data_IF_943221013728
#
_entry.id   IF_943221013728
#
_cell.length_a   1.000
_cell.length_b   1.000
_cell.length_c   1.000
_cell.angle_alpha   90.00
_cell.angle_beta   90.00
_cell.angle_gamma   90.00
#
_symmetry.space_group_name_H-M   'P 1'
#
loop_
_entity.id
_entity.type
_entity.pdbx_description
1 polymer ?
#
# COMPACT_ATOMS: atom_id res chain seq x y z
N UNK A 1 -0.43 -21.01 14.54
CA UNK A 1 0.52 -20.05 15.13
C UNK A 1 -0.05 -18.61 13.66
N UNK A 2 -0.06 -17.58 14.19
CA UNK A 2 0.02 -16.24 13.26
C UNK A 2 1.45 -15.37 13.76
N UNK A 3 2.11 -15.24 12.39
CA UNK A 3 3.43 -14.91 13.07
C UNK A 3 2.64 -12.97 12.07
N UNK A 4 3.07 -12.03 12.37
CA UNK A 4 2.47 -10.93 11.47
C UNK A 4 3.77 -9.66 11.65
N UNK A 5 3.65 -9.11 10.62
CA UNK A 5 4.98 -8.23 9.83
C UNK A 5 6.40 -8.54 10.06
N UNK A 6 6.68 -9.65 9.51
CA UNK A 6 8.03 -10.11 9.49
C UNK A 6 9.11 -8.86 9.24
N UNK A 7 8.46 -8.13 8.01
CA UNK A 7 9.63 -6.77 7.71
C UNK A 7 9.50 -6.17 8.73
N UNK A 8 8.49 -5.71 9.62
CA UNK A 8 9.20 -5.18 10.97
C UNK A 8 10.42 -5.31 12.04
N UNK A 9 11.06 -6.27 11.75
CA UNK A 9 12.08 -6.69 12.55
C UNK A 9 13.10 -6.02 11.46
N UNK A 10 13.62 -5.26 12.35
CA UNK A 10 15.08 -4.40 11.97
C UNK A 10 16.40 -5.08 11.75
N UNK A 11 16.48 -5.81 13.06
CA UNK A 11 18.03 -6.58 12.25
C UNK A 11 17.60 -7.71 11.33
N UNK A 12 18.47 -8.24 10.10
CA UNK A 12 18.47 -8.91 9.41
C UNK A 12 18.69 -10.22 9.51
N UNK A 13 19.67 -10.12 10.42
CA UNK A 13 20.23 -11.56 10.98
C UNK A 13 18.95 -12.20 12.27
N UNK A 14 18.43 -11.59 13.23
CA UNK A 14 17.58 -11.86 13.86
C UNK A 14 16.30 -12.30 12.64
N UNK A 15 15.67 -11.53 12.14
CA UNK A 15 14.73 -11.81 10.70
C UNK A 15 15.03 -13.38 9.92
N UNK A 16 16.37 -13.28 9.26
CA UNK A 16 16.53 -14.58 8.83
C UNK A 16 17.04 -16.03 9.79
N UNK A 17 17.08 -15.47 10.79
CA UNK A 17 16.90 -16.77 11.74
C UNK A 17 15.82 -17.18 12.09
N UNK A 18 14.68 -16.08 12.30
CA UNK A 18 13.50 -16.18 12.75
C UNK A 18 12.67 -16.93 11.37
N UNK A 19 13.35 -16.39 10.31
CA UNK A 19 12.46 -17.59 9.10
C UNK A 19 12.83 -18.67 9.19
N UNK A 20 14.33 -19.20 9.02
CA UNK A 20 14.79 -20.36 9.48
C UNK A 20 14.13 -21.31 10.43
N UNK A 21 13.73 -20.70 11.70
CA UNK A 21 13.22 -21.62 12.64
C UNK A 21 11.71 -21.57 12.29
N UNK A 22 10.62 -20.66 12.09
CA UNK A 22 9.72 -21.05 11.33
C UNK A 22 9.73 -22.15 10.08
N UNK A 23 10.76 -21.94 9.41
CA UNK A 23 10.27 -23.13 8.45
C UNK A 23 11.01 -24.10 8.61
N UNK A 24 11.57 -24.92 9.65
CA UNK A 24 11.90 -25.96 10.43
C UNK A 24 11.07 -26.55 11.32
N UNK A 25 10.20 -25.75 11.58
CA UNK A 25 8.75 -26.23 12.77
C UNK A 25 7.61 -26.06 11.51
N UNK A 26 8.04 -25.47 10.42
CA UNK A 26 6.99 -25.99 9.23
C UNK A 26 6.98 -27.34 8.57
N UNK A 27 8.61 -28.02 8.26
CA UNK A 27 9.07 -28.93 7.71
C UNK A 27 8.85 -30.24 8.59
N UNK A 28 8.69 -30.14 10.20
CA UNK A 28 8.63 -30.89 10.85
C UNK A 28 6.95 -31.39 10.53
N UNK A 29 6.41 -32.77 10.34
CA UNK A 29 5.49 -33.90 10.27
C UNK A 29 4.90 -33.94 11.42
N UNK A 30 5.48 -33.67 12.82
CA UNK A 30 5.64 -34.09 14.14
C UNK A 30 4.56 -32.95 14.76
N UNK A 31 4.90 -31.54 13.90
CA UNK A 31 4.97 -30.20 14.40
C UNK A 31 3.27 -29.88 14.79
N UNK A 32 2.45 -29.64 15.67
CA UNK A 32 1.58 -29.26 15.77
C UNK A 32 1.07 -27.49 15.21
N UNK A 33 1.88 -27.07 14.70
CA UNK A 33 1.70 -26.23 14.22
C UNK A 33 1.47 -25.44 12.74
N UNK A 34 0.48 -24.95 12.67
CA UNK A 34 0.05 -24.30 11.35
C UNK A 34 0.48 -22.97 11.63
N UNK A 35 1.40 -22.42 10.31
CA UNK A 35 2.48 -21.50 10.78
C UNK A 35 1.76 -20.50 9.75
N UNK A 36 1.38 -19.44 10.05
CA UNK A 36 0.41 -18.48 8.66
C UNK A 36 1.93 -17.29 8.94
N UNK A 37 2.44 -16.38 7.90
CA UNK A 37 3.47 -15.64 8.10
C UNK A 37 2.64 -14.43 7.54
N UNK A 38 2.58 -13.03 7.95
CA UNK A 38 2.35 -12.04 6.61
C UNK A 38 3.84 -11.30 6.78
N UNK A 39 3.77 -10.40 5.84
CA UNK A 39 5.16 -9.62 5.24
C UNK A 39 4.59 -8.92 4.34
N UNK A 40 5.55 -7.45 4.06
CA UNK A 40 5.84 -7.04 3.04
C UNK A 40 6.49 -7.41 2.19
N UNK A 41 6.26 -6.74 1.13
CA UNK A 41 7.46 -7.57 -0.16
C UNK A 41 9.00 -7.73 0.54
N UNK A 42 9.42 -8.71 0.43
CA UNK A 42 11.28 -8.45 1.21
C UNK A 42 11.68 -9.37 -0.38
N UNK A 43 12.30 -8.30 -0.57
CA UNK A 43 13.45 -8.43 -2.35
C UNK A 43 14.91 -9.19 -1.38
N UNK A 44 15.02 -10.75 -2.23
CA UNK A 44 16.23 -11.13 -1.92
C UNK A 44 15.72 -12.76 -1.49
N UNK A 45 16.79 -13.29 -0.97
CA UNK A 45 16.55 -14.94 -0.33
C UNK A 45 15.77 -15.05 1.06
N UNK A 46 15.59 -13.94 2.26
CA UNK A 46 15.06 -14.27 3.24
C UNK A 46 14.21 -14.91 3.57
N UNK A 47 12.87 -15.11 2.14
CA UNK A 47 11.80 -15.80 2.14
C UNK A 47 12.21 -17.37 1.34
N UNK A 48 13.82 -17.80 1.18
CA UNK A 48 14.15 -19.06 0.17
C UNK A 48 13.53 -19.82 1.21
N UNK A 49 14.04 -20.08 2.96
CA UNK A 49 13.47 -21.40 3.39
C UNK A 49 12.12 -22.02 3.49
N UNK A 50 11.30 -21.24 3.73
CA UNK A 50 9.83 -21.12 3.56
C UNK A 50 9.41 -22.05 1.86
N UNK A 51 10.16 -20.61 0.61
CA UNK A 51 10.10 -21.60 -0.25
C UNK A 51 10.83 -22.77 -0.86
N UNK A 52 11.64 -23.34 0.66
CA UNK A 52 11.76 -24.43 -0.29
C UNK A 52 11.23 -25.90 0.52
N UNK A 53 10.55 -25.38 1.14
CA UNK A 53 9.55 -26.48 2.07
C UNK A 53 8.15 -26.33 1.51
N UNK A 54 7.79 -25.96 0.46
CA UNK A 54 6.61 -25.67 -0.87
C UNK A 54 5.65 -24.99 0.66
N UNK A 55 6.07 -23.70 1.22
CA UNK A 55 4.99 -23.18 1.73
C UNK A 55 4.44 -21.96 0.44
N UNK A 56 2.87 -22.07 0.72
CA UNK A 56 2.24 -20.94 0.08
C UNK A 56 2.33 -19.86 0.11
N UNK A 57 2.72 -18.83 -1.10
CA UNK A 57 2.11 -17.89 -1.07
C UNK A 57 1.50 -17.12 -1.64
N UNK A 58 0.46 -16.03 -0.70
CA UNK A 58 -0.63 -15.36 -0.95
C UNK A 58 -0.39 -14.27 -1.50
N UNK A 59 -1.08 -13.02 -1.84
CA UNK A 59 -1.10 -11.95 -1.62
C UNK A 59 -2.21 -11.06 -1.68
N UNK A 60 -2.37 -10.34 -0.65
CA UNK A 60 -3.43 -9.51 -0.28
C UNK A 60 -3.28 -8.18 -1.21
N UNK A 61 -4.58 -8.08 -2.36
CA UNK A 61 -4.47 -7.43 -3.32
C UNK A 61 -5.18 -5.94 -2.70
N UNK A 62 -4.78 -4.51 -3.23
CA UNK A 62 -5.42 -3.32 -2.78
C UNK A 62 -6.93 -3.37 -3.36
N UNK A 63 -7.59 -2.54 -2.64
CA UNK A 63 -9.16 -2.64 -2.98
C UNK A 63 -9.12 -2.28 -4.53
N UNK A 64 -10.32 -2.54 -5.04
CA UNK A 64 -10.80 -2.08 -6.88
C UNK A 64 -11.72 -0.98 -6.23
N UNK A 65 -12.40 -0.38 -7.43
CA UNK A 65 -13.39 0.15 -7.16
C UNK A 65 -14.74 -0.47 -6.34
N UNK A 66 -14.94 -1.68 -6.36
CA UNK A 66 -16.15 -2.24 -5.97
C UNK A 66 -15.89 -2.45 -4.40
N UNK A 67 -14.56 -3.00 -4.25
CA UNK A 67 -14.71 -2.53 -2.95
C UNK A 67 -14.60 -1.20 -2.11
N UNK A 68 -14.19 -0.41 -3.15
CA UNK A 68 -13.82 0.72 -2.08
C UNK A 68 -15.68 1.61 -2.16
N UNK A 69 -16.26 1.21 -2.38
CA UNK A 69 -17.83 1.60 -2.75
C UNK A 69 -18.44 1.04 -1.46
N UNK A 70 -18.09 -0.61 -1.66
CA UNK A 70 -19.05 -1.13 -0.34
C UNK A 70 -18.43 -1.00 0.67
N UNK A 71 -17.23 -0.93 0.49
CA UNK A 71 -16.01 -0.12 2.25
C UNK A 71 -16.41 0.91 2.40
N UNK A 72 -17.26 2.06 2.06
CA UNK A 72 -17.65 3.36 2.00
C UNK A 72 -19.10 3.44 2.60
N UNK A 73 -19.79 3.06 1.84
CA UNK A 73 -21.35 2.28 2.34
C UNK A 73 -21.24 1.90 3.47
N UNK A 74 -20.43 0.36 3.22
CA UNK A 74 -20.46 0.15 5.41
C UNK A 74 -19.97 0.86 6.36
N UNK A 75 -19.20 2.08 6.19
CA UNK A 75 -18.38 2.61 6.73
C UNK A 75 -19.22 3.55 7.35
N UNK A 76 -20.09 4.53 6.51
CA UNK A 76 -21.08 5.56 6.99
C UNK A 76 -22.59 5.51 7.24
N UNK A 77 -22.62 3.67 6.94
CA UNK A 77 -23.76 3.07 6.85
C UNK A 77 -25.55 3.95 6.27
N UNK A 78 -24.82 4.70 5.17
CA UNK A 78 -25.83 5.79 4.03
C UNK A 78 -25.09 5.26 2.96
N UNK A 79 -25.85 5.14 2.08
CA UNK A 79 -25.50 5.22 0.26
C UNK A 79 -24.55 6.28 -0.16
N UNK A 80 -26.10 7.24 -0.23
CA UNK A 80 -25.71 8.48 -0.20
C UNK A 80 -24.27 9.59 0.13
N UNK A 81 -23.85 8.99 1.55
CA UNK A 81 -22.64 9.83 2.12
C UNK A 81 -21.65 8.68 1.39
N UNK A 82 -21.49 7.26 1.17
CA UNK A 82 -20.91 7.03 0.87
C UNK A 82 -20.26 6.89 -0.89
N UNK A 83 -21.83 7.40 -1.36
CA UNK A 83 -21.05 7.65 -2.58
C UNK A 83 -20.80 9.41 -3.12
N UNK A 84 -20.81 10.54 -1.64
CA UNK A 84 -20.27 11.53 -1.74
C UNK A 84 -18.98 11.40 -1.43
N UNK A 85 -18.35 10.85 -0.55
CA UNK A 85 -17.02 9.75 -0.66
C UNK A 85 -16.07 9.46 -1.43
N UNK A 86 -16.55 8.52 -2.33
CA UNK A 86 -16.20 8.28 -3.53
C UNK A 86 -15.95 9.37 -4.39
N UNK A 87 -16.86 10.36 -4.85
CA UNK A 87 -16.90 11.53 -5.48
C UNK A 87 -15.52 12.44 -5.08
N UNK A 88 -15.28 12.67 -4.33
CA UNK A 88 -14.55 13.55 -3.30
C UNK A 88 -12.59 13.09 -3.45
N UNK A 89 -12.95 11.31 -3.29
CA UNK A 89 -11.58 10.87 -3.27
C UNK A 89 -11.36 10.74 -4.82
N UNK A 90 -12.62 11.30 -5.97
CA UNK A 90 -12.14 11.40 -7.56
C UNK A 90 -11.25 12.55 -8.19
N UNK A 91 -12.29 13.39 -7.37
CA UNK A 91 -11.65 14.99 -7.26
C UNK A 91 -10.65 15.59 -7.07
N UNK A 92 -10.04 14.78 -5.65
CA UNK A 92 -8.79 15.08 -5.16
C UNK A 92 -8.03 14.03 -5.59
N UNK A 93 -8.26 12.92 -6.64
CA UNK A 93 -7.34 12.44 -7.51
C UNK A 93 -6.34 11.14 -6.41
N UNK A 94 -7.15 11.02 -5.51
CA UNK A 94 -7.17 9.75 -4.54
C UNK A 94 -7.14 8.66 -5.10
N UNK A 95 -7.61 8.39 -5.94
CA UNK A 95 -7.94 6.90 -6.60
C UNK A 95 -6.77 5.69 -6.40
N UNK A 96 -5.91 5.61 -6.70
CA UNK A 96 -4.65 4.78 -6.18
C UNK A 96 -4.28 4.69 -4.95
N UNK A 97 -4.42 5.86 -3.96
CA UNK A 97 -4.25 5.70 -2.79
C UNK A 97 -5.16 5.21 -2.41
N UNK A 98 -6.42 5.53 -1.92
CA UNK A 98 -7.44 4.89 -1.04
C UNK A 98 -7.34 3.38 -1.38
N UNK A 99 -6.99 2.78 -2.95
CA UNK A 99 -7.00 1.06 -2.87
C UNK A 99 -6.10 0.44 -2.08
N UNK A 100 -5.03 1.54 -0.52
CA UNK A 100 -4.35 0.61 0.78
C UNK A 100 -5.85 1.05 1.70
N UNK A 101 -6.16 -0.23 1.98
CA UNK A 101 -7.60 0.07 3.17
C UNK A 101 -7.31 0.86 4.35
N UNK A 102 -5.97 1.27 5.04
CA UNK A 102 -5.91 2.30 5.86
C UNK A 102 -5.76 3.49 5.34
N UNK A 103 -5.71 3.86 4.47
CA UNK A 103 -5.75 5.23 3.34
C UNK A 103 -7.18 5.60 3.60
N UNK A 104 -7.79 4.61 2.83
CA UNK A 104 -9.52 4.56 2.84
C UNK A 104 -9.71 5.02 4.01
N UNK A 105 -9.20 4.48 5.38
CA UNK A 105 -9.95 4.33 6.69
C UNK A 105 -9.75 6.15 7.21
N UNK A 106 -7.90 6.39 7.36
CA UNK A 106 -8.09 7.51 7.10
C UNK A 106 -8.76 9.02 6.39
N UNK A 107 -8.85 8.65 4.98
CA UNK A 107 -9.94 9.54 4.23
C UNK A 107 -11.42 9.92 4.55
N UNK A 108 -11.91 8.54 5.10
CA UNK A 108 -13.56 8.16 5.56
C UNK A 108 -13.19 9.18 6.76
N UNK A 109 -12.47 8.60 7.92
CA UNK A 109 -12.49 9.76 9.24
C UNK A 109 -12.17 11.46 8.77
N UNK A 110 -11.10 11.69 7.55
CA UNK A 110 -11.18 13.45 7.96
C UNK A 110 -12.65 13.55 6.82
N UNK A 111 -13.03 13.15 6.14
CA UNK A 111 -14.73 13.23 5.25
C UNK A 111 -15.56 13.46 6.58
N UNK A 112 -16.00 12.25 7.79
CA UNK A 112 -16.74 12.84 8.32
C UNK A 112 -16.05 14.45 9.36
N UNK A 113 -14.86 14.79 9.84
CA UNK A 113 -14.84 15.69 9.79
C UNK A 113 -14.55 17.07 9.56
N UNK A 114 -14.83 16.95 8.07
CA UNK A 114 -14.58 17.60 7.18
C UNK A 114 -15.86 18.30 6.39
N UNK A 115 -17.02 17.41 6.25
CA UNK A 115 -18.03 17.55 5.95
C UNK A 115 -18.40 18.54 4.09
N UNK A 116 -17.99 19.31 4.18
CA UNK A 116 -18.43 19.51 2.38
C UNK A 116 -16.91 19.82 2.26
N UNK A 117 -15.86 20.26 3.19
CA UNK A 117 -14.47 20.74 2.67
C UNK A 117 -13.98 19.67 1.71
N UNK A 118 -12.97 20.15 0.88
CA UNK A 118 -12.49 18.83 0.42
C UNK A 118 -11.40 18.09 0.80
N UNK A 119 -11.07 16.81 0.82
CA UNK A 119 -10.24 15.94 0.88
C UNK A 119 -8.71 16.41 0.77
N UNK A 120 -7.48 16.01 1.54
CA UNK A 120 -6.28 16.10 1.06
C UNK A 120 -6.03 15.37 -0.05
N UNK A 121 -5.03 16.20 -1.20
CA UNK A 121 -4.89 15.30 -2.82
C UNK A 121 -3.62 14.46 -2.44
N UNK A 122 -3.60 14.23 -1.70
CA UNK A 122 -2.16 13.38 -1.46
C UNK A 122 -2.01 12.64 -0.08
N UNK A 123 -0.84 11.56 -0.03
CA UNK A 123 -0.99 11.00 0.96
C UNK A 123 -0.45 11.77 2.58
N UNK A 124 0.74 12.65 2.04
CA UNK A 124 1.65 13.54 3.10
C UNK A 124 1.06 14.36 3.73
N UNK A 125 -0.30 15.03 2.71
CA UNK A 125 -1.44 15.72 3.69
C UNK A 125 -2.53 14.98 4.22
N UNK A 126 -3.07 13.63 4.06
CA UNK A 126 -3.81 13.01 4.66
C UNK A 126 -2.73 12.72 6.33
N UNK A 127 -2.14 12.10 6.17
CA UNK A 127 -0.97 11.81 7.22
C UNK A 127 -1.04 13.10 7.77
N UNK A 128 -0.63 13.96 8.19
CA UNK A 128 -0.92 15.77 8.41
C UNK A 128 -1.95 15.79 9.00
N UNK A 129 -2.83 15.73 8.41
CA UNK A 129 -4.51 16.20 8.59
C UNK A 129 -4.69 15.20 10.02
N UNK A 130 -4.61 13.87 9.41
CA UNK A 130 -4.97 12.36 10.22
C UNK A 130 -4.29 12.87 11.93
N UNK A 131 -2.57 13.04 11.59
CA UNK A 131 -1.80 13.12 12.90
C UNK A 131 -2.37 14.24 13.50
N UNK A 132 -2.77 15.77 13.30
CA UNK A 132 -3.41 16.70 13.52
C UNK A 132 -4.68 16.36 14.39
N UNK A 133 -5.48 15.53 13.82
CA UNK A 133 -6.77 15.48 14.40
C UNK A 133 -6.92 14.86 15.60
N UNK A 134 -5.52 13.62 15.74
CA UNK A 134 -5.59 12.63 16.49
C UNK A 134 -5.47 13.27 17.72
N UNK A 135 -4.32 13.97 17.90
CA UNK A 135 -3.72 15.54 18.68
C UNK A 135 -4.68 16.38 19.15
N UNK A 136 -5.40 16.95 18.62
CA UNK A 136 -6.50 17.79 18.70
C UNK A 136 -7.90 17.39 19.16
N UNK A 137 -7.99 16.13 19.11
CA UNK A 137 -8.74 15.07 19.91
C UNK A 137 -9.18 15.36 21.32
N UNK A 138 -8.06 15.66 21.84
CA UNK A 138 -7.48 15.75 23.39
C UNK A 138 -7.35 16.83 24.16
N UNK A 139 -6.90 18.23 23.23
CA UNK A 139 -6.60 19.53 24.20
C UNK A 139 -7.82 20.02 24.95
N UNK A 140 -7.27 19.62 26.04
CA UNK A 140 -7.89 20.94 27.32
C UNK A 140 -6.38 21.46 27.90
N UNK A 141 -6.16 23.33 27.65
CA UNK A 141 -5.17 23.86 27.97
C UNK A 141 -3.61 23.13 27.12
N UNK A 142 -2.87 24.05 26.47
CA UNK A 142 -1.88 24.05 25.12
C UNK A 142 -0.77 23.82 27.23
N UNK A 143 0.19 22.46 26.89
CA UNK A 143 1.15 22.01 27.55
C UNK A 143 2.59 22.17 26.96
N UNK A 144 3.73 22.61 27.89
CA UNK A 144 4.89 22.14 27.29
C UNK A 144 5.59 20.76 26.77
N UNK A 145 4.56 19.65 27.24
CA UNK A 145 4.69 18.36 26.18
C UNK A 145 4.14 18.22 24.83
N UNK A 146 2.80 19.07 24.56
CA UNK A 146 2.56 19.19 23.24
C UNK A 146 3.37 19.62 22.52
N UNK A 147 4.40 20.35 22.92
CA UNK A 147 5.55 20.58 21.81
C UNK A 147 6.60 20.22 22.26
N UNK A 148 6.80 19.41 22.82
CA UNK A 148 7.92 18.24 22.74
C UNK A 148 7.32 17.17 22.07
N UNK A 149 5.98 16.73 22.30
CA UNK A 149 5.91 15.69 21.34
C UNK A 149 5.87 15.37 19.82
N UNK A 150 5.86 16.48 19.08
CA UNK A 150 6.26 16.61 17.58
C UNK A 150 7.56 15.55 17.44
N UNK A 151 8.86 16.32 18.44
CA UNK A 151 9.77 15.94 18.03
C UNK A 151 10.24 14.62 18.72
N UNK A 152 9.34 14.39 19.45
CA UNK A 152 9.21 12.65 20.26
C UNK A 152 8.92 11.69 19.28
N UNK A 153 7.61 11.87 18.62
CA UNK A 153 7.21 11.25 17.83
C UNK A 153 8.36 10.91 16.23
N UNK A 154 8.40 11.93 15.93
CA UNK A 154 9.68 12.06 14.87
C UNK A 154 11.19 10.84 15.28
N UNK A 155 11.16 11.38 16.79
CA UNK A 155 12.48 10.49 17.13
C UNK A 155 11.94 8.76 17.20
N UNK A 156 10.75 8.51 17.55
CA UNK A 156 10.39 7.31 18.03
C UNK A 156 9.70 6.50 16.97
N UNK A 157 9.64 7.73 15.46
CA UNK A 157 9.62 6.70 14.73
C UNK A 157 10.97 6.49 14.06
N UNK A 158 12.39 7.22 13.81
CA UNK A 158 13.36 6.53 13.33
C UNK A 158 13.68 5.38 14.22
N UNK A 159 13.76 5.40 15.77
CA UNK A 159 13.84 4.48 16.51
C UNK A 159 12.83 2.82 16.30
N UNK A 160 11.93 2.81 15.89
CA UNK A 160 10.90 1.77 15.14
C UNK A 160 11.38 1.35 13.64
N UNK A 161 12.17 2.03 12.94
CA UNK A 161 13.00 1.70 11.62
C UNK A 161 14.28 1.23 11.65
N UNK A 162 14.83 2.04 12.41
CA UNK A 162 16.56 1.28 12.71
C UNK A 162 16.98 0.43 13.55
N UNK A 163 16.45 0.37 15.05
CA UNK A 163 16.68 -0.46 16.04
C UNK A 163 15.26 -1.15 16.12
N UNK A 164 15.40 -2.86 16.92
CA UNK A 164 14.45 -3.04 17.67
C UNK A 164 14.25 -2.82 19.32
N UNK A 165 14.67 -1.64 19.20
CA UNK A 165 14.39 -1.16 21.01
C UNK A 165 12.89 -0.65 21.48
N UNK A 166 12.78 -1.05 22.63
CA UNK A 166 11.74 -0.68 23.26
C UNK A 166 10.96 1.38 23.02
N UNK A 167 9.73 1.45 22.50
CA UNK A 167 9.44 2.63 22.16
C UNK A 167 9.76 3.15 23.78
N UNK A 168 9.00 2.63 25.09
CA UNK A 168 8.93 3.19 26.49
C UNK A 168 10.68 3.41 26.38
N UNK A 169 11.33 2.32 26.68
CA UNK A 169 12.70 2.67 26.80
C UNK A 169 13.40 3.85 26.32
N UNK A 170 13.27 4.16 24.69
CA UNK A 170 13.63 5.38 23.84
C UNK A 170 12.90 6.46 24.21
N UNK A 171 11.77 6.56 24.59
CA UNK A 171 10.93 7.76 25.17
C UNK A 171 11.33 8.33 26.80
N UNK A 172 11.73 7.17 27.53
CA UNK A 172 12.78 7.59 28.71
C UNK A 172 14.01 8.21 28.70
N UNK A 173 14.46 7.87 27.79
CA UNK A 173 16.04 8.32 27.13
C UNK A 173 15.86 9.02 26.70
N UNK A 174 15.13 9.72 25.55
CA UNK A 174 14.67 11.03 24.92
C UNK A 174 14.54 11.94 25.74
N UNK A 175 13.52 11.32 26.79
CA UNK A 175 13.27 12.58 28.46
C UNK A 175 14.03 13.04 28.89
N UNK A 176 15.10 12.12 29.61
CA UNK A 176 16.07 12.56 29.88
C UNK A 176 17.07 13.52 29.57
N UNK A 177 17.06 13.18 27.72
CA UNK A 177 18.20 14.50 27.40
C UNK A 177 17.55 16.00 27.25
N UNK A 178 15.98 15.82 27.10
CA UNK A 178 15.37 16.96 26.33
C UNK A 178 14.30 17.97 27.43
N UNK A 179 13.58 16.76 28.13
CA UNK A 179 12.96 17.67 29.50
C UNK A 179 13.43 17.24 30.70
N UNK A 180 15.02 17.47 31.03
CA UNK A 180 15.03 16.91 32.32
C UNK A 180 14.56 16.97 34.11
N UNK A 181 13.20 18.24 33.60
CA UNK A 181 12.78 18.40 34.71
C UNK A 181 11.41 17.64 34.83
N UNK A 182 10.89 16.70 33.61
CA UNK A 182 9.87 16.24 33.67
C UNK A 182 9.48 15.06 33.78
N UNK A 183 8.92 14.28 34.70
CA UNK A 183 8.75 12.65 34.44
C UNK A 183 8.45 11.77 33.64
N UNK A 184 9.49 11.02 32.92
CA UNK A 184 9.20 10.09 31.84
C UNK A 184 8.27 9.63 31.31
N UNK A 185 8.06 8.90 32.39
CA UNK A 185 6.58 7.94 32.68
C UNK A 185 5.00 8.66 32.56
N UNK A 186 4.83 10.05 32.65
CA UNK A 186 3.66 10.92 32.45
C UNK A 186 3.76 11.19 31.03
N UNK A 187 4.87 10.60 30.20
CA UNK A 187 5.00 11.31 28.94
C UNK A 187 4.84 9.78 28.15
N UNK A 188 4.98 8.80 28.64
CA UNK A 188 4.81 7.82 27.81
C UNK A 188 3.22 7.81 27.99
N UNK A 189 2.60 7.86 29.25
CA UNK A 189 0.81 8.05 29.29
C UNK A 189 0.47 9.04 28.44
N UNK A 190 1.18 9.69 28.34
CA UNK A 190 0.91 10.91 27.06
C UNK A 190 0.81 10.19 26.02
N UNK A 191 2.11 9.89 25.61
CA UNK A 191 1.89 9.38 24.02
C UNK A 191 0.45 8.46 23.89
N UNK A 192 0.43 7.39 24.75
CA UNK A 192 -0.51 6.54 24.61
C UNK A 192 -2.00 7.01 24.72
N UNK A 193 -2.37 8.00 25.06
CA UNK A 193 -3.24 8.81 24.66
C UNK A 193 -3.52 10.04 23.61
N UNK A 194 -2.29 10.37 23.31
CA UNK A 194 -2.36 11.24 22.07
C UNK A 194 -2.90 10.50 20.79
N UNK A 195 -2.11 9.39 20.79
CA UNK A 195 -3.18 8.21 19.39
C UNK A 195 -2.34 7.74 18.21
N UNK A 196 -1.14 8.38 18.06
CA UNK A 196 -0.33 7.72 16.65
C UNK A 196 0.13 6.64 17.64
N UNK A 197 0.61 6.55 18.31
CA UNK A 197 1.26 5.19 19.21
C UNK A 197 0.29 4.79 20.81
N UNK A 198 -0.13 3.55 20.64
CA UNK A 198 -1.07 2.87 21.87
C UNK A 198 0.14 2.33 22.81
N UNK A 199 -0.23 1.92 23.73
CA UNK A 199 0.11 0.81 24.73
C UNK A 199 -0.51 -0.43 24.84
N UNK A 200 0.59 -1.43 24.43
CA UNK A 200 0.43 -3.22 23.92
C UNK A 200 1.48 -4.19 24.50
N UNK A 201 0.69 -4.45 25.98
CA UNK A 201 1.46 -4.89 27.34
C UNK A 201 2.06 -3.51 27.57
N UNK A 202 3.54 -4.05 28.21
CA UNK A 202 4.78 -3.21 28.81
C UNK A 202 5.53 -1.83 27.92
N UNK A 203 5.12 -1.93 26.49
CA UNK A 203 5.94 -0.95 25.37
C UNK A 203 4.55 -0.08 24.47
N UNK A 204 5.04 1.06 23.80
CA UNK A 204 4.42 1.34 23.01
C UNK A 204 4.23 1.27 21.38
N UNK A 205 3.55 0.65 20.87
CA UNK A 205 3.55 0.82 19.54
C UNK A 205 2.65 1.81 18.30
N UNK A 206 3.55 2.15 17.53
CA UNK A 206 2.60 2.92 16.64
C UNK A 206 0.89 2.02 15.89
N UNK A 207 -0.02 2.87 15.93
CA UNK A 207 -0.99 2.29 15.23
C UNK A 207 -1.11 1.59 13.84
N UNK A 208 0.04 2.32 13.15
CA UNK A 208 0.30 1.47 11.91
C UNK A 208 1.25 1.75 11.56
N UNK A 209 2.60 0.48 10.81
CA UNK A 209 4.15 0.77 10.74
C UNK A 209 4.20 2.13 10.12
N UNK A 210 3.31 2.66 8.86
CA UNK A 210 3.69 3.59 8.29
C UNK A 210 2.98 5.02 8.53
N UNK A 211 2.97 5.12 10.07
CA UNK A 211 2.96 6.52 10.76
C UNK A 211 4.01 6.80 11.27
N UNK A 212 5.16 5.76 11.75
CA UNK A 212 6.77 5.76 11.89
C UNK A 212 7.14 5.71 10.73
N UNK A 213 6.98 5.50 9.38
CA UNK A 213 7.80 5.43 8.51
C UNK A 213 7.48 7.37 7.85
N UNK A 214 6.45 7.94 7.77
CA UNK A 214 6.33 9.46 7.71
C UNK A 214 6.95 10.27 8.65
N UNK A 215 6.79 9.53 10.08
CA UNK A 215 7.69 10.62 11.40
C UNK A 215 9.42 10.54 10.92
N UNK A 216 9.67 9.49 10.84
CA UNK A 216 10.82 9.29 10.38
C UNK A 216 11.21 9.85 9.05
N UNK A 217 10.62 10.19 8.68
CA UNK A 217 10.50 10.65 7.01
C UNK A 217 10.99 11.93 7.24
N UNK A 218 9.96 12.62 8.13
CA UNK A 218 10.23 13.95 8.86
C UNK A 218 11.15 14.15 9.24
N UNK A 219 11.77 13.73 10.46
CA UNK A 219 12.79 13.56 11.20
C UNK A 219 14.42 13.78 10.25
N UNK A 220 14.38 12.48 9.27
CA UNK A 220 15.76 12.72 8.13
C UNK A 220 15.32 14.12 7.36
N UNK A 221 14.68 14.39 7.05
CA UNK A 221 14.10 15.41 6.35
C UNK A 221 14.96 16.75 6.86
N UNK A 222 14.71 16.89 8.46
CA UNK A 222 15.22 17.99 9.00
C UNK A 222 16.98 18.09 9.52
N UNK A 223 16.99 16.86 9.05
CA UNK A 223 18.70 16.24 9.48
C UNK A 223 19.47 16.78 7.70
N UNK A 224 18.50 17.27 6.35
CA UNK A 224 19.37 17.78 5.73
C UNK A 224 19.71 19.14 5.77
N UNK A 225 20.84 19.55 5.38
CA UNK A 225 20.84 20.74 4.52
C UNK A 225 19.65 21.46 4.29
N UNK A 226 19.78 22.68 4.61
CA UNK A 226 18.37 23.64 4.19
C UNK A 226 18.12 23.61 2.26
N UNK A 227 19.10 24.30 1.76
CA UNK A 227 19.38 23.94 -0.11
C UNK A 227 20.09 22.99 -0.49
N UNK A 228 19.10 22.11 -1.60
CA UNK A 228 19.38 21.10 -2.24
C UNK A 228 20.58 21.20 -3.21
N UNK A 229 21.88 20.71 -2.43
CA UNK A 229 23.09 20.57 -3.01
C UNK A 229 23.46 18.69 -3.53
N UNK A 230 23.05 18.66 -4.81
CA UNK A 230 22.95 17.20 -5.04
C UNK A 230 24.69 16.29 -4.97
N UNK A 231 25.53 17.27 -5.06
CA UNK A 231 27.07 16.66 -4.79
C UNK A 231 27.01 16.80 -3.01
N UNK A 232 26.31 17.02 -2.06
CA UNK A 232 26.87 16.88 -0.82
C UNK A 232 26.62 15.20 -0.38
N UNK A 233 27.43 14.82 0.40
CA UNK A 233 27.38 13.64 0.68
C UNK A 233 25.68 12.54 0.98
N UNK A 234 24.79 13.42 1.91
CA UNK A 234 23.48 12.91 2.53
C UNK A 234 22.61 12.96 1.32
N UNK A 235 22.66 14.30 0.24
CA UNK A 235 21.79 14.10 -0.84
C UNK A 235 21.86 13.04 -1.88
N UNK A 236 23.79 12.82 -1.91
CA UNK A 236 24.22 12.38 -3.10
C UNK A 236 23.53 10.39 -2.44
N UNK A 237 23.91 10.24 -1.38
CA UNK A 237 23.51 9.09 -0.39
C UNK A 237 21.64 8.29 -0.74
N UNK A 238 20.67 10.12 -0.59
CA UNK A 238 19.36 9.82 -0.43
C UNK A 238 18.81 9.55 -1.83
N UNK A 239 19.64 10.15 -3.10
CA UNK A 239 19.20 10.22 -4.48
C UNK A 239 19.43 9.09 -4.77
N UNK A 240 20.56 8.27 -4.91
CA UNK A 240 20.84 6.43 -5.21
C UNK A 240 19.64 6.02 -4.13
N UNK A 241 19.77 6.06 -2.92
CA UNK A 241 18.48 4.80 -2.14
C UNK A 241 17.02 5.15 -2.59
N UNK A 242 16.81 6.46 -3.14
CA UNK A 242 15.61 6.64 -3.97
C UNK A 242 15.49 6.16 -5.52
N UNK A 243 16.68 5.30 -5.96
CA UNK A 243 16.44 4.84 -6.92
C UNK A 243 15.46 3.50 -7.76
N UNK A 244 15.86 2.62 -6.59
CA UNK A 244 15.23 0.96 -6.83
C UNK A 244 13.89 1.40 -6.53
N UNK A 245 12.63 0.40 -6.92
CA UNK A 245 11.36 0.78 -7.39
C UNK A 245 10.82 0.88 -5.51
N UNK A 246 10.62 -0.70 -5.00
CA UNK A 246 10.24 -0.70 -3.32
C UNK A 246 11.06 -0.40 -2.47
N UNK A 247 12.26 -0.97 -2.61
CA UNK A 247 13.84 -0.36 -1.71
C UNK A 247 13.54 0.85 -1.47
N UNK A 248 13.69 1.50 -2.67
CA UNK A 248 14.09 3.27 -2.76
C UNK A 248 12.71 4.11 -1.93
N UNK A 249 11.00 3.73 -1.74
CA UNK A 249 10.06 4.35 -0.89
C UNK A 249 10.54 4.67 0.04
N UNK A 250 10.97 4.40 0.50
CA UNK A 250 11.47 5.35 2.16
C UNK A 250 12.06 6.80 1.88
N UNK A 251 13.64 5.88 0.74
CA UNK A 251 14.20 7.27 0.85
C UNK A 251 13.93 8.46 -0.15
N UNK A 252 12.42 8.35 -1.05
CA UNK A 252 11.71 9.29 -1.68
C UNK A 252 10.48 9.89 -0.90
N UNK A 253 10.13 9.24 0.21
CA UNK A 253 9.33 9.90 1.17
C UNK A 253 10.21 10.90 2.05
N UNK A 254 11.64 10.87 2.00
CA UNK A 254 12.55 11.86 3.04
C UNK A 254 12.73 12.97 1.85
N UNK A 255 12.85 12.27 0.55
CA UNK A 255 13.04 13.46 -0.71
C UNK A 255 11.50 14.72 -0.69
N UNK A 256 10.29 13.47 -0.32
CA UNK A 256 9.09 14.42 -0.65
C UNK A 256 9.09 15.62 0.95
N UNK A 257 9.37 14.84 1.97
CA UNK A 257 9.24 15.45 3.43
C UNK A 257 10.05 16.70 3.11
N UNK A 258 11.66 16.39 2.59
CA UNK A 258 12.22 17.93 2.53
C UNK A 258 12.09 18.93 1.60
N UNK A 259 11.13 18.63 0.35
CA UNK A 259 10.52 19.24 -0.78
C UNK A 259 9.43 20.49 0.27
N UNK A 260 8.38 19.49 1.26
CA UNK A 260 7.42 20.11 2.14
C UNK A 260 7.86 21.27 3.27
N UNK A 261 9.22 20.89 3.87
CA UNK A 261 10.02 21.57 4.67
C UNK A 261 10.44 22.94 4.14
N UNK A 262 10.97 22.21 2.55
CA UNK A 262 11.70 23.85 1.91
C UNK A 262 10.70 23.22 0.33
N UNK A 263 10.02 24.62 0.62
CA UNK A 263 9.36 24.37 -1.08
C UNK A 263 10.23 25.22 -2.16
N UNK A 264 11.17 25.62 -1.82
CA UNK A 264 11.53 26.55 -2.41
C UNK A 264 12.38 25.60 -3.22
N UNK A 265 13.06 24.53 -2.89
CA UNK A 265 14.17 23.52 -3.22
C UNK A 265 13.53 22.51 -4.00
N UNK A 266 11.97 22.46 -3.86
CA UNK A 266 11.58 21.35 -4.72
C UNK A 266 11.05 21.80 -6.31
N UNK A 267 11.21 23.21 -6.77
CA UNK A 267 11.61 22.76 -8.36
C UNK A 267 13.35 22.89 -8.48
N UNK A 268 13.83 23.20 -7.85
CA UNK A 268 15.53 23.29 -7.95
C UNK A 268 15.67 21.66 -8.21
N UNK A 269 15.57 20.55 -7.32
CA UNK A 269 15.17 19.48 -7.44
C UNK A 269 14.57 18.47 -8.39
N UNK A 270 13.73 18.85 -9.27
CA UNK A 270 12.96 18.87 -9.84
C UNK A 270 13.89 19.11 -11.02
N UNK A 271 13.94 20.23 -11.68
CA UNK A 271 14.91 20.52 -12.43
C UNK A 271 15.91 20.20 -12.77
N UNK A 272 16.46 19.69 -11.20
CA UNK A 272 18.47 19.22 -11.44
C UNK A 272 17.87 17.29 -11.49
N UNK A 273 16.87 16.84 -11.62
CA UNK A 273 16.45 15.62 -11.97
C UNK A 273 16.17 15.42 -13.42
N UNK A 274 15.06 16.40 -13.73
CA UNK A 274 15.30 16.58 -15.42
C UNK A 274 15.90 16.56 -15.85
N UNK A 275 17.45 17.73 -15.74
CA UNK A 275 18.87 17.58 -16.55
C UNK A 275 19.34 16.57 -16.53
N UNK A 276 19.13 15.08 -15.95
CA UNK A 276 20.05 14.31 -15.67
C UNK A 276 19.51 13.19 -16.73
N UNK A 277 20.32 11.48 -16.57
CA UNK A 277 19.96 10.46 -17.57
C UNK A 277 18.36 9.99 -16.96
N UNK A 278 18.00 9.41 -17.80
CA UNK A 278 16.84 8.11 -17.57
C UNK A 278 16.66 7.54 -16.19
N UNK A 279 17.23 8.00 -15.25
CA UNK A 279 16.87 6.95 -13.53
C UNK A 279 16.85 8.56 -12.99
N UNK A 280 17.38 9.67 -12.71
CA UNK A 280 16.54 10.82 -12.55
C UNK A 280 15.53 10.80 -13.21
N UNK A 281 14.89 11.06 -14.28
CA UNK A 281 13.97 11.43 -15.02
C UNK A 281 12.94 10.28 -14.47
N UNK A 282 13.05 8.93 -14.05
CA UNK A 282 11.92 8.01 -13.32
C UNK A 282 11.82 8.41 -11.83
N UNK A 283 13.15 8.73 -11.30
CA UNK A 283 13.00 9.90 -9.93
C UNK A 283 12.14 10.78 -9.67
N UNK A 284 12.46 11.69 -10.58
CA UNK A 284 11.49 12.89 -10.96
C UNK A 284 9.76 12.56 -11.31
N UNK A 285 9.33 11.42 -12.05
CA UNK A 285 8.31 10.91 -12.33
C UNK A 285 7.81 10.30 -11.40
N UNK A 286 8.13 9.50 -10.35
CA UNK A 286 7.82 9.13 -8.92
C UNK A 286 7.88 10.41 -8.05
N UNK A 287 8.39 11.16 -8.25
CA UNK A 287 8.50 12.09 -6.77
C UNK A 287 7.21 13.54 -6.70
N UNK A 288 6.82 13.52 -8.38
CA UNK A 288 5.94 14.20 -8.91
C UNK A 288 4.55 13.28 -8.98
N UNK A 289 4.32 11.61 -8.61
CA UNK A 289 3.57 11.25 -8.65
C UNK A 289 3.06 11.07 -7.51
N UNK A 290 4.57 11.82 -6.41
CA UNK A 290 4.31 11.94 -4.77
C UNK A 290 3.45 12.75 -4.39
N UNK A 291 3.48 13.71 -5.48
CA UNK A 291 2.89 15.47 -5.39
C UNK A 291 4.22 15.84 -4.54
N UNK A 292 5.12 16.32 -5.19
CA UNK A 292 6.07 17.13 -4.51
C UNK A 292 5.31 18.33 -4.80
N UNK A 293 5.78 19.68 -4.27
CA UNK A 293 5.09 20.61 -4.30
C UNK A 293 5.96 21.73 -5.22
N UNK A 294 6.05 21.00 -6.23
CA UNK A 294 6.56 21.47 -7.76
C UNK A 294 6.04 22.61 -8.14
N UNK A 295 6.17 23.81 -9.01
CA UNK A 295 5.22 24.91 -9.58
C UNK A 295 4.92 24.34 -10.80
N UNK A 296 3.99 24.76 -11.15
CA UNK A 296 3.02 24.71 -12.63
C UNK A 296 4.09 24.47 -13.92
N UNK A 297 4.78 25.31 -13.62
CA UNK A 297 6.06 25.68 -14.81
C UNK A 297 7.10 24.06 -14.93
N UNK A 298 7.43 23.92 -14.03
CA UNK A 298 8.82 23.04 -13.82
C UNK A 298 7.68 21.67 -14.34
N UNK A 299 6.59 21.77 -13.45
CA UNK A 299 5.81 20.12 -13.94
C UNK A 299 5.60 19.99 -15.45
N UNK A 300 4.86 21.57 -16.14
CA UNK A 300 4.62 21.46 -17.86
C UNK A 300 5.94 21.08 -18.55
N UNK A 301 7.06 21.72 -18.14
CA UNK A 301 8.04 21.82 -18.59
C UNK A 301 8.80 19.78 -18.74
N UNK A 302 8.29 19.46 -17.48
CA UNK A 302 9.20 17.90 -17.51
C UNK A 302 7.78 17.31 -18.02
N UNK A 303 6.13 17.46 -18.43
CA UNK A 303 5.55 16.78 -18.61
C UNK A 303 5.88 16.87 -20.26
N UNK A 304 6.66 17.79 -20.74
CA UNK A 304 6.31 18.18 -22.09
C UNK A 304 7.92 17.30 -22.80
N UNK A 305 8.87 17.31 -21.63
CA UNK A 305 10.12 16.35 -21.93
C UNK A 305 9.58 15.29 -22.04
N UNK A 306 8.36 14.53 -21.17
CA UNK A 306 8.03 13.09 -20.78
C UNK A 306 7.29 13.10 -22.54
N UNK A 307 6.88 13.86 -22.57
CA UNK A 307 5.91 13.62 -24.13
C UNK A 307 6.67 13.57 -25.19
N UNK A 308 8.03 13.99 -25.27
CA UNK A 308 8.85 14.15 -26.14
C UNK A 308 9.34 12.48 -26.35
N UNK A 309 9.79 12.05 -24.89
CA UNK A 309 10.08 10.87 -24.81
C UNK A 309 9.18 9.90 -24.75
N UNK A 310 7.83 9.87 -25.05
CA UNK A 310 6.78 8.87 -25.20
C UNK A 310 6.77 8.74 -26.91
N UNK A 311 7.22 9.12 -27.73
CA UNK A 311 7.75 9.49 -29.35
C UNK A 311 8.94 8.23 -29.69
N UNK A 312 9.62 7.90 -29.09
CA UNK A 312 11.11 7.19 -28.39
C UNK A 312 10.67 5.95 -28.09
N UNK A 313 11.09 4.83 -28.49
CA UNK A 313 10.66 3.34 -28.42
C UNK A 313 11.78 3.30 -27.90
N UNK A 314 12.37 3.99 -26.53
CA UNK A 314 13.54 3.91 -25.44
C UNK A 314 12.73 2.88 -24.10
N UNK A 315 13.04 2.18 -23.34
CA UNK A 315 12.50 0.72 -22.35
C UNK A 315 12.17 1.80 -21.29
N UNK A 316 12.66 2.99 -21.01
CA UNK A 316 12.78 3.82 -19.73
C UNK A 316 11.13 5.03 -19.49
N UNK A 317 10.91 5.22 -21.07
CA UNK A 317 9.97 5.55 -21.37
C UNK A 317 8.88 5.05 -21.10
N UNK A 318 8.28 4.16 -20.81
CA UNK A 318 7.40 3.97 -20.73
C UNK A 318 6.76 3.80 -19.18
N UNK A 319 7.86 3.39 -18.30
CA UNK A 319 8.00 3.44 -16.76
C UNK A 319 7.81 5.45 -16.42
N UNK A 320 8.38 6.12 -17.34
CA UNK A 320 8.42 7.48 -17.11
C UNK A 320 7.08 7.70 -16.84
N UNK A 321 6.25 7.15 -18.47
CA UNK A 321 5.00 7.87 -18.41
C UNK A 321 4.16 7.12 -17.55
N UNK A 322 4.13 6.33 -16.87
CA UNK A 322 3.33 5.55 -16.42
C UNK A 322 3.21 6.38 -14.89
N UNK A 323 4.33 6.54 -14.56
CA UNK A 323 4.64 7.60 -13.21
C UNK A 323 4.21 8.95 -13.36
N UNK A 324 4.19 9.58 -14.40
CA UNK A 324 4.11 10.54 -14.72
C UNK A 324 2.69 10.84 -14.92
N UNK A 325 2.11 9.89 -15.33
CA UNK A 325 0.21 9.76 -15.82
C UNK A 325 -0.22 9.72 -14.23
N UNK A 326 0.30 9.60 -13.54
CA UNK A 326 -0.50 9.37 -11.92
C UNK A 326 0.12 10.66 -11.22
N UNK A 327 0.57 11.63 -11.49
CA UNK A 327 0.57 13.28 -11.19
C UNK A 327 -0.28 14.01 -11.91
N UNK A 328 -1.27 13.31 -12.02
CA UNK A 328 -3.06 13.99 -12.96
C UNK A 328 -3.95 14.92 -12.17
N UNK A 329 -3.68 15.46 -10.92
CA UNK A 329 -3.58 17.14 -10.20
C UNK A 329 -3.22 17.74 -10.88
N UNK A 330 -2.30 17.89 -11.93
CA UNK A 330 -1.85 18.91 -12.30
C UNK A 330 -2.84 19.27 -13.80
N UNK A 331 -2.99 20.39 -13.64
CA UNK A 331 -4.21 20.51 -15.16
C UNK A 331 -3.29 20.46 -17.00
N UNK A 332 -1.86 20.36 -17.16
CA UNK A 332 -1.01 20.23 -18.04
C UNK A 332 -1.35 18.60 -18.05
N UNK A 333 -1.82 18.03 -17.43
CA UNK A 333 -1.84 16.97 -17.58
C UNK A 333 -2.94 15.96 -18.66
N UNK A 334 -4.18 16.93 -18.27
CA UNK A 334 -5.84 16.61 -18.59
C UNK A 334 -5.80 16.83 -20.07
N UNK A 335 -5.22 17.49 -20.06
CA UNK A 335 -5.10 18.45 -21.77
C UNK A 335 -4.62 17.02 -22.80
N UNK A 336 -3.67 16.53 -22.39
CA UNK A 336 -2.58 15.95 -23.20
C UNK A 336 -1.67 14.81 -22.95
N UNK A 337 -2.52 14.13 -22.54
CA UNK A 337 -2.04 12.43 -22.90
C UNK A 337 -3.50 11.67 -23.69
N UNK A 338 -2.46 11.24 -24.48
CA UNK A 338 -3.37 10.47 -25.31
C UNK A 338 -3.76 8.83 -24.73
N UNK A 339 -5.29 8.82 -25.18
CA UNK A 339 -6.27 7.83 -24.36
C UNK A 339 -5.60 6.30 -24.66
N UNK A 340 -4.04 6.16 -25.54
CA UNK A 340 -3.58 5.05 -25.85
C UNK A 340 -3.20 4.09 -25.01
N UNK A 341 -3.15 3.55 -23.93
CA UNK A 341 -2.88 2.47 -22.80
C UNK A 341 -3.93 1.13 -22.59
N UNK A 342 -5.14 1.16 -22.89
CA UNK A 342 -6.03 0.69 -22.49
C UNK A 342 -6.59 -0.09 -23.26
N UNK A 343 -5.95 -0.95 -24.14
CA UNK A 343 -5.75 -1.83 -25.06
C UNK A 343 -4.74 -2.97 -25.01
N UNK A 344 -4.67 -4.09 -24.04
CA UNK A 344 -4.00 -5.27 -23.86
C UNK A 344 -4.77 -6.03 -24.90
N UNK A 345 -4.21 -6.49 -26.45
CA UNK A 345 -4.64 -7.23 -27.13
C UNK A 345 -3.84 -8.25 -26.37
N UNK A 346 -5.02 -9.79 -26.50
CA UNK A 346 -4.78 -10.66 -25.59
C UNK A 346 -3.24 -11.47 -26.75
N UNK A 347 -2.45 -11.58 -26.12
CA UNK A 347 -1.50 -12.90 -26.86
C UNK A 347 -1.39 -14.37 -26.04
N UNK A 348 -1.49 -15.03 -27.07
CA UNK A 348 -0.91 -16.50 -27.11
C UNK A 348 -0.61 -17.33 -25.70
N UNK A 349 -2.19 -17.93 -25.23
CA UNK A 349 -1.28 -19.46 -24.47
C UNK A 349 -0.33 -20.02 -24.61
N UNK A 350 0.95 -20.68 -24.17
CA UNK A 350 1.95 -21.50 -24.82
C UNK A 350 1.03 -23.04 -24.79
N UNK A 351 1.30 -23.48 -26.40
CA UNK A 351 0.91 -24.31 -26.74
C UNK A 351 2.32 -25.21 -26.71
N UNK A 352 2.09 -26.63 -25.85
CA UNK A 352 3.11 -27.94 -25.31
C UNK A 352 3.48 -27.98 -26.65
N UNK A 353 5.28 -28.23 -26.65
CA UNK A 353 6.13 -29.24 -27.51
C UNK A 353 6.06 -30.43 -26.76
N UNK A 354 5.88 -31.40 -27.80
CA UNK A 354 6.57 -32.78 -27.45
C UNK A 354 8.10 -32.99 -27.90
N UNK A 355 8.49 -33.56 -26.81
CA UNK A 355 9.81 -33.79 -27.82
C UNK A 355 9.81 -35.36 -28.82
N UNK A 356 10.92 -34.89 -30.09
CA UNK A 356 10.91 -36.12 -30.58
C UNK A 356 12.31 -35.55 -31.60
N UNK A 357 13.61 -35.73 -31.88
CA UNK A 357 14.39 -37.34 -31.87
C UNK A 357 14.20 -37.05 -33.84
N UNK A 358 15.80 -37.22 -34.57
CA UNK A 358 15.82 -37.50 -35.48
C UNK A 358 15.49 -38.38 -36.72
N UNK A 359 14.97 -38.27 -37.90
CA UNK A 359 15.46 -39.29 -39.10
C UNK A 359 15.04 -38.26 -40.64
N UNK A 360 16.04 -38.40 -41.55
CA UNK A 360 15.94 -38.26 -42.56
C UNK A 360 14.51 -38.32 -43.83
N UNK A 361 14.40 -37.27 -44.89
CA UNK A 361 14.38 -38.21 -45.96
C UNK A 361 13.15 -36.84 -46.88
N UNK A 362 13.29 -36.54 -48.06
CA UNK A 362 13.03 -35.96 -49.08
C UNK A 362 11.29 -35.66 -49.46
N UNK A 363 11.57 -34.22 -50.22
CA UNK A 363 10.90 -34.03 -51.42
C UNK A 363 9.27 -33.99 -51.76
N UNK A 364 9.22 -32.92 -52.48
CA UNK A 364 8.44 -32.69 -53.26
C UNK A 364 7.33 -32.09 -53.21
N UNK A 365 6.76 -30.73 -54.46
CA UNK A 365 5.36 -30.19 -54.69
C UNK A 365 4.10 -30.10 -53.93
N UNK A 366 3.94 -28.22 -54.04
CA UNK A 366 3.07 -27.41 -54.24
C UNK A 366 1.65 -28.08 -54.59
N UNK A 367 0.67 -26.64 -54.57
CA UNK A 367 -0.84 -26.51 -54.11
C UNK A 367 -1.98 -26.33 -54.71
N UNK A 368 -2.78 -25.63 -54.93
CA UNK A 368 -3.56 -24.88 -53.88
C UNK A 368 -5.41 -25.10 -54.33
N UNK A 369 -5.80 -24.04 -53.29
CA UNK A 369 -7.00 -23.28 -53.50
C UNK A 369 -8.27 -24.00 -52.46
N UNK A 370 -9.89 -23.40 -52.29
CA UNK A 370 -9.94 -22.53 -52.32
C UNK A 370 -10.95 -21.72 -51.27
N UNK A 371 -11.79 -20.63 -50.77
CA UNK A 371 -13.36 -20.55 -50.40
C UNK A 371 -14.02 -20.48 -51.59
N UNK A 372 -15.44 -20.68 -51.23
CA UNK A 372 -16.35 -19.29 -50.60
C UNK A 372 -17.02 -19.59 -48.95
N UNK A 373 -17.71 -18.15 -48.26
CA UNK A 373 -18.05 -17.34 -48.72
C UNK A 373 -19.60 -17.69 -48.55
N UNK A 374 -20.43 -16.51 -47.74
CA UNK A 374 -21.54 -15.99 -48.01
C UNK A 374 -22.65 -16.92 -46.64
N UNK A 375 -23.73 -16.43 -46.53
CA UNK A 375 -24.41 -15.12 -46.53
C UNK A 375 -24.71 -14.33 -45.40
N UNK A 376 -24.80 -12.92 -45.05
CA UNK A 376 -25.90 -12.04 -43.95
C UNK A 376 -27.05 -12.07 -44.26
N UNK A 377 -28.21 -11.72 -43.29
CA UNK A 377 -29.34 -11.06 -43.69
C UNK A 377 -30.32 -11.97 -42.08
N UNK A 378 -31.82 -11.09 -41.72
CA UNK A 378 -31.64 -9.56 -41.26
C UNK A 378 -32.51 -9.24 -40.20
N UNK A 379 -32.95 -8.49 -39.61
CA UNK A 379 -33.76 -8.18 -38.80
C UNK A 379 -35.02 -8.69 -38.39
N UNK A 380 -35.41 -9.21 -37.41
CA UNK A 380 -36.92 -7.94 -36.91
C UNK A 380 -37.18 -8.14 -34.83
N UNK A 381 -37.69 -7.02 -34.93
CA UNK A 381 -38.00 -6.67 -33.51
C UNK A 381 -39.20 -7.34 -32.73
N UNK A 382 -39.13 -8.01 -31.62
CA UNK A 382 -40.07 -7.25 -30.51
C UNK A 382 -39.70 -7.92 -29.24
N UNK A 383 -40.41 -6.59 -28.21
CA UNK A 383 -40.08 -6.82 -26.93
C UNK A 383 -41.59 -6.46 -26.25
N UNK A 384 -42.66 -7.31 -25.80
CA UNK A 384 -42.45 -7.13 -24.25
C UNK A 384 -42.46 -8.19 -23.00
N UNK A 385 -42.06 -7.79 -21.91
CA UNK A 385 -42.71 -8.47 -20.61
C UNK A 385 -42.78 -10.06 -20.22
N UNK A 386 -42.01 -10.04 -19.34
CA UNK A 386 -41.69 -11.46 -18.78
C UNK A 386 -41.23 -11.46 -17.21
N UNK A 387 -42.13 -11.12 -16.46
CA UNK A 387 -41.27 -11.38 -14.92
C UNK A 387 -40.30 -12.83 -14.79
N UNK A 388 -39.87 -12.75 -14.06
CA UNK A 388 -38.82 -14.07 -13.51
C UNK A 388 -37.91 -13.48 -12.21
N UNK A 389 -38.34 -14.17 -11.04
CA UNK A 389 -37.32 -14.25 -9.82
C UNK A 389 -36.40 -15.28 -10.40
N UNK A 390 -34.97 -14.41 -9.48
CA UNK A 390 -33.96 -15.26 -9.85
C UNK A 390 -32.88 -15.25 -8.54
N UNK A 391 -33.11 -16.55 -7.96
CA UNK A 391 -32.33 -16.92 -6.33
C UNK A 391 -31.05 -16.93 -6.59
N UNK A 392 -31.09 -15.92 -4.99
CA UNK A 392 -29.52 -16.04 -4.37
C UNK A 392 -28.51 -17.20 -5.03
N UNK A 393 -27.27 -17.30 -5.60
CA UNK A 393 -26.63 -17.78 -5.58
C UNK A 393 -25.55 -17.37 -4.72
N UNK A 394 -24.82 -18.52 -3.99
CA UNK A 394 -23.84 -18.45 -3.07
C UNK A 394 -22.02 -18.27 -4.22
N UNK A 395 -21.60 -17.15 -3.77
CA UNK A 395 -20.05 -17.21 -4.37
C UNK A 395 -19.55 -18.28 -3.77
N UNK A 396 -18.95 -19.21 -4.58
CA UNK A 396 -18.35 -20.44 -4.68
C UNK A 396 -16.58 -19.62 -4.28
N UNK A 397 -15.96 -19.92 -3.36
CA UNK A 397 -14.50 -20.37 -3.38
C UNK A 397 -13.95 -21.87 -4.01
N UNK A 398 -13.33 -21.73 -5.59
CA UNK A 398 -12.69 -22.71 -6.19
C UNK A 398 -11.28 -23.17 -5.41
N UNK A 399 -11.79 -23.89 -4.22
CA UNK A 399 -10.36 -24.65 -4.21
C UNK A 399 -10.36 -25.90 -4.77
N UNK A 400 -9.00 -25.82 -5.59
CA UNK A 400 -8.01 -26.64 -6.82
C UNK A 400 -7.63 -28.38 -5.38
N UNK A 401 -8.07 -29.37 -5.88
CA UNK A 401 -7.98 -30.62 -4.93
C UNK A 401 -7.02 -31.04 -5.69
N UNK A 402 -6.28 -31.15 -4.53
CA UNK A 402 -4.92 -31.57 -4.63
C UNK A 402 -5.24 -33.39 -4.11
N UNK A 403 -4.68 -34.43 -5.41
CA UNK A 403 -4.76 -36.27 -5.35
C UNK A 403 -3.82 -36.74 -4.45
N UNK A 404 -4.54 -37.14 -2.89
CA UNK A 404 -3.88 -37.97 -2.30
C UNK A 404 -3.06 -39.59 -2.75
N UNK A 405 -2.20 -40.29 -2.37
CA UNK A 405 -1.92 -41.42 -3.04
C UNK A 405 -2.51 -42.26 -2.17
N UNK A 406 -2.84 -43.58 -2.71
CA UNK A 406 -3.72 -45.00 -1.71
C UNK A 406 -2.65 -45.54 -1.39
N UNK A 407 -3.55 -46.02 0.09
CA UNK A 407 -3.36 -47.24 1.27
C UNK A 407 -3.24 -47.18 2.40
N UNK A 408 -4.03 -48.63 2.57
CA UNK A 408 -4.25 -48.30 4.25
C UNK A 408 -5.87 -48.86 4.28
N UNK A 409 -6.52 -50.13 4.57
CA UNK A 409 -7.71 -50.26 5.02
C UNK A 409 -7.18 -50.77 6.56
N UNK A 410 -8.27 -50.57 7.20
CA UNK A 410 -8.54 -51.25 8.52
C UNK A 410 -9.61 -50.45 8.88
N UNK A 411 -10.99 -51.43 9.45
CA UNK A 411 -12.23 -51.28 9.87
C UNK A 411 -12.41 -50.80 11.56
N UNK A 412 -12.70 -49.78 12.14
CA UNK A 412 -14.00 -49.32 13.38
C UNK A 412 -14.68 -48.77 13.35
N UNK A 413 -15.97 -48.80 13.39
CA UNK A 413 -17.40 -47.57 14.17
C UNK A 413 -17.19 -48.33 15.20
N UNK A 414 -18.41 -47.37 16.40
CA UNK A 414 -19.24 -46.30 16.02
C UNK A 414 -18.35 -45.05 16.28
N UNK A 415 -19.03 -44.61 17.61
CA UNK A 415 -20.37 -43.72 17.26
C UNK A 415 -20.36 -42.28 17.37
N UNK A 416 -22.12 -41.54 17.47
CA UNK A 416 -22.19 -40.19 17.69
C UNK A 416 -23.16 -39.75 18.76
N UNK A 417 -23.05 -38.73 19.15
CA UNK A 417 -24.33 -37.83 19.67
C UNK A 417 -24.23 -36.49 18.75
N UNK A 418 -25.33 -35.80 18.72
CA UNK A 418 -25.75 -34.77 18.77
C UNK A 418 -25.61 -33.42 19.58
N UNK A 419 -25.79 -32.62 20.15
CA UNK A 419 -26.88 -31.89 20.00
C UNK A 419 -26.65 -30.56 18.56
N UNK A 420 -27.88 -30.03 18.96
CA UNK A 420 -28.10 -28.44 18.84
C UNK A 420 -27.22 -27.45 18.53
N UNK A 421 -27.41 -26.20 17.95
CA UNK A 421 -27.56 -25.42 17.09
C UNK A 421 -28.01 -24.33 17.17
N UNK A 422 -27.59 -23.20 16.74
CA UNK A 422 -28.19 -21.89 17.00
C UNK A 422 -27.81 -20.65 16.00
N UNK A 423 -28.45 -19.56 15.16
CA UNK A 423 -27.45 -18.65 14.18
C UNK A 423 -27.08 -17.34 14.89
N UNK A 424 -25.88 -17.24 14.72
CA UNK A 424 -24.93 -16.38 14.82
C UNK A 424 -24.77 -15.14 13.74
N UNK A 425 -25.60 -14.09 14.12
CA UNK A 425 -24.99 -13.13 13.69
C UNK A 425 -23.55 -13.01 13.24
N UNK A 426 -23.29 -12.60 12.15
CA UNK A 426 -21.98 -12.60 11.82
C UNK A 426 -21.07 -11.34 12.03
N UNK A 427 -20.50 -10.62 13.02
CA UNK A 427 -19.99 -9.59 12.97
C UNK A 427 -18.64 -9.82 13.07
N UNK A 428 -18.22 -8.93 11.87
CA UNK A 428 -16.80 -8.55 11.99
C UNK A 428 -15.94 -8.44 13.06
N UNK A 429 -15.35 -8.86 13.53
CA UNK A 429 -14.38 -8.41 14.48
C UNK A 429 -13.55 -7.52 14.29
N UNK A 430 -13.28 -6.43 13.89
CA UNK A 430 -11.93 -5.62 14.04
C UNK A 430 -11.07 -5.36 15.16
N UNK A 431 -10.15 -4.88 15.13
CA UNK A 431 -9.87 -4.39 16.69
C UNK A 431 -10.79 -3.40 17.07
N UNK A 432 -10.80 -3.56 18.56
CA UNK A 432 -11.49 -2.39 18.99
C UNK A 432 -10.63 -1.25 19.35
N UNK A 433 -8.78 -0.56 19.36
CA UNK A 433 -8.20 -0.11 19.12
C UNK A 433 -8.63 1.12 18.35
N UNK A 434 -9.28 1.00 16.84
CA UNK A 434 -9.61 1.85 16.00
C UNK A 434 -11.01 2.59 15.78
N UNK A 435 -12.08 2.26 16.53
CA UNK A 435 -12.90 3.06 17.04
C UNK A 435 -12.77 4.37 17.57
N UNK A 436 -13.59 5.77 16.93
CA UNK A 436 -13.01 6.53 17.01
C UNK A 436 -13.86 7.19 18.92
N UNK A 437 -13.03 8.10 19.64
CA UNK A 437 -14.24 8.49 20.41
C UNK A 437 -15.53 8.64 20.35
N UNK A 438 -16.40 7.51 21.03
CA UNK A 438 -17.68 8.03 20.99
C UNK A 438 -18.36 9.60 21.34
N UNK A 439 -18.03 10.31 21.05
CA UNK A 439 -18.20 11.72 21.68
C UNK A 439 -19.90 11.91 21.18
N UNK A 440 -20.66 12.03 22.76
CA UNK A 440 -21.94 11.99 23.00
C UNK A 440 -22.60 13.27 22.70
N UNK A 441 -23.26 13.39 21.32
CA UNK A 441 -23.79 14.17 20.27
C UNK A 441 -25.05 14.84 21.61
N UNK A 442 -24.86 15.85 22.45
CA UNK A 442 -25.90 16.67 23.41
C UNK A 442 -26.70 17.32 22.19
N UNK A 443 -27.75 16.98 22.31
CA UNK A 443 -29.06 17.60 21.61
C UNK A 443 -29.77 19.14 21.79
N UNK A 444 -29.26 19.71 21.21
CA UNK A 444 -30.43 20.83 21.03
C UNK A 444 -30.64 21.36 20.06
#
# INVERSE_FOLDING_TARGET
MLVDGLDEVADSAARDKLVNVLANWASDDNSPYRIVLTTRPIEGSALAPLQRIGAARYELQPFDHEALRQFAVNWFENESLGERFVRQIRAAHLDELVRVPLLATIAAIIFEQHGDRPLPDNQYSLYEVYLKYLRSARSHEPSPLDQACGALLEHLGVVRLETDTSLVAATLEWAARHLPDSPGEDLVTCLAAVGPVTRRGDDLRFLHHSFAEHLAATAKARLLPTEFAPGQPEFARLLHAARPDERGRYARAVLLHFTRLHPAEADVLIRWLRANNAEEHLLAARLLAGHVPASTEVVDAFLTTARAWAKTTQYPALRILQQTSRAAHHPGIAAGLPRSCGKRKALGSPVSKPRRHWRHGCAATSPPRLLPTCDRSSMTSRSPSGTASARRRPCRIVAVKGKPPSGGCERSSPTRPRPHGNAGTRRWCWPTSMAPPVLMRSSR
#
